data_IF_355683078480
#
_entry.id   IF_355683078480
#
_cell.length_a   1.000
_cell.length_b   1.000
_cell.length_c   1.000
_cell.angle_alpha   90.00
_cell.angle_beta   90.00
_cell.angle_gamma   90.00
#
_symmetry.space_group_name_H-M   'P 1'
#
loop_
_entity.id
_entity.type
_entity.pdbx_description
1 polymer ?
#
# COMPACT_ATOMS: atom_id res chain seq x y z
N UNK A 1 -13.85 -4.56 6.77
CA UNK A 1 -12.77 -2.92 6.02
C UNK A 1 -11.63 -2.55 7.11
N UNK A 2 -12.12 -2.00 8.11
CA UNK A 2 -11.04 -1.85 9.27
C UNK A 2 -10.18 -2.53 9.72
N UNK A 3 -10.27 -3.75 9.57
CA UNK A 3 -9.62 -4.74 10.06
C UNK A 3 -8.58 -4.80 8.84
N UNK A 4 -8.82 -4.87 7.78
CA UNK A 4 -7.88 -5.51 6.48
C UNK A 4 -7.04 -4.22 6.89
N UNK A 5 -7.45 -3.40 6.79
CA UNK A 5 -7.11 -1.78 6.67
C UNK A 5 -6.38 -1.78 8.14
N UNK A 6 -6.08 -2.48 9.00
CA UNK A 6 -5.59 -2.62 10.33
C UNK A 6 -5.26 -1.05 11.16
N UNK A 7 -7.30 -0.79 11.26
CA UNK A 7 -7.26 0.64 11.75
C UNK A 7 -8.18 0.27 13.10
N UNK A 8 -8.81 -1.01 12.68
CA UNK A 8 -9.80 -1.23 13.92
C UNK A 8 -9.25 -1.08 15.46
N UNK A 9 -7.74 -1.19 15.48
CA UNK A 9 -7.37 -1.37 17.08
C UNK A 9 -7.27 0.15 17.71
N UNK A 10 -6.42 1.23 16.76
CA UNK A 10 -6.66 3.30 17.06
C UNK A 10 -8.36 3.68 17.02
N UNK A 11 -8.92 2.71 15.52
CA UNK A 11 -10.56 3.29 15.83
C UNK A 11 -10.97 2.97 17.05
N UNK A 12 -10.66 1.54 17.93
CA UNK A 12 -11.30 0.95 19.09
C UNK A 12 -10.82 2.36 20.53
N UNK A 13 -9.92 3.05 20.32
CA UNK A 13 -9.11 3.45 21.68
C UNK A 13 -9.46 5.34 21.59
N UNK A 14 -10.73 5.58 20.30
CA UNK A 14 -10.94 6.54 20.04
C UNK A 14 -11.80 6.81 20.89
N UNK A 15 -12.00 8.28 21.53
CA UNK A 15 -13.29 8.79 22.32
C UNK A 15 -14.40 7.66 22.54
N UNK A 16 -15.08 8.12 21.26
CA UNK A 16 -16.41 7.59 20.53
C UNK A 16 -16.51 6.65 19.44
N UNK A 17 -15.09 5.73 19.55
CA UNK A 17 -14.62 4.89 18.08
C UNK A 17 -15.56 5.13 17.14
N UNK A 18 -16.19 4.30 16.36
CA UNK A 18 -16.37 4.65 14.78
C UNK A 18 -16.78 5.89 14.46
N UNK A 19 -17.47 6.47 15.59
CA UNK A 19 -18.68 7.78 15.44
C UNK A 19 -17.72 8.65 16.12
N UNK A 20 -16.44 8.57 15.97
CA UNK A 20 -15.27 10.04 16.80
C UNK A 20 -16.00 10.90 15.40
N UNK A 21 -15.81 12.31 15.74
CA UNK A 21 -15.77 13.30 14.47
C UNK A 21 -14.25 13.53 14.35
N UNK A 22 -13.71 13.23 13.31
CA UNK A 22 -12.63 13.59 13.17
C UNK A 22 -12.77 14.93 12.78
N UNK A 23 -11.50 16.07 13.28
CA UNK A 23 -12.08 17.33 13.04
C UNK A 23 -11.94 17.80 11.39
N UNK A 24 -11.74 19.05 11.22
CA UNK A 24 -10.92 19.62 10.16
C UNK A 24 -9.90 19.04 9.46
N UNK A 25 -9.25 18.60 8.83
CA UNK A 25 -7.80 17.59 8.43
C UNK A 25 -7.62 16.68 9.21
N UNK A 26 -7.75 15.91 10.00
CA UNK A 26 -7.63 14.62 10.81
C UNK A 26 -7.03 15.12 11.58
N UNK A 27 -6.45 16.34 12.29
CA UNK A 27 -5.58 16.70 13.46
C UNK A 27 -5.44 15.63 14.67
N UNK A 28 -6.61 15.15 14.83
CA UNK A 28 -6.21 14.18 15.90
C UNK A 28 -5.76 12.41 15.27
N UNK A 29 -5.50 12.48 14.69
CA UNK A 29 -4.73 11.09 13.52
C UNK A 29 -3.53 11.29 13.21
N UNK A 30 -2.89 10.72 13.27
CA UNK A 30 -1.38 10.33 12.69
C UNK A 30 -1.55 10.18 11.11
N UNK A 31 -0.32 10.49 10.60
CA UNK A 31 -0.38 10.26 8.77
C UNK A 31 -0.78 9.58 8.33
N UNK A 32 -0.39 7.85 9.38
CA UNK A 32 -0.77 6.85 8.80
C UNK A 32 -2.15 5.89 9.27
N UNK A 33 -2.46 6.28 10.18
CA UNK A 33 -3.68 6.58 11.42
C UNK A 33 -4.54 6.98 9.79
N UNK A 34 -4.30 8.32 9.00
CA UNK A 34 -5.32 8.51 8.34
C UNK A 34 -5.31 7.82 6.68
N UNK A 35 -3.91 7.35 6.36
CA UNK A 35 -4.08 6.79 5.34
C UNK A 35 -4.66 5.40 5.15
N UNK A 36 -5.02 4.77 6.48
CA UNK A 36 -5.46 3.34 6.83
C UNK A 36 -6.75 3.70 6.59
N UNK A 37 -7.60 5.16 7.73
CA UNK A 37 -8.95 5.30 7.19
C UNK A 37 -9.30 5.57 6.00
N UNK A 38 -8.51 6.19 5.09
CA UNK A 38 -9.08 6.63 3.55
C UNK A 38 -8.99 5.19 3.11
N UNK A 39 -8.55 3.71 3.50
CA UNK A 39 -8.24 2.69 2.40
C UNK A 39 -9.24 2.07 3.10
N UNK A 40 -9.85 2.01 4.64
CA UNK A 40 -10.95 1.31 4.87
C UNK A 40 -12.21 1.73 4.11
N UNK A 41 -12.00 3.32 3.85
CA UNK A 41 -13.47 4.05 3.18
C UNK A 41 -13.39 3.41 1.80
N UNK A 42 -12.24 3.25 0.88
CA UNK A 42 -12.16 2.61 -0.28
C UNK A 42 -13.06 1.06 0.08
N UNK A 43 -12.43 0.86 0.93
CA UNK A 43 -12.70 -0.81 0.96
C UNK A 43 -14.32 -1.09 1.07
N UNK A 44 -15.13 -0.38 1.68
CA UNK A 44 -16.32 -0.34 1.97
C UNK A 44 -16.98 -0.05 0.95
N UNK A 45 -16.38 0.34 -0.34
CA UNK A 45 -17.32 -0.13 -1.35
C UNK A 45 -17.17 -0.69 -2.07
N UNK A 46 -16.69 -1.65 -1.72
CA UNK A 46 -16.10 -2.98 -2.42
C UNK A 46 -16.05 -3.73 -3.53
N UNK A 47 -14.79 -2.53 -3.98
CA UNK A 47 -14.75 -1.94 -5.64
C UNK A 47 -13.94 -3.29 -6.50
N UNK A 48 -14.12 -3.74 -7.45
CA UNK A 48 -13.68 -4.44 -8.50
C UNK A 48 -12.08 -4.29 -8.77
N UNK A 49 -11.13 -3.20 -8.77
CA UNK A 49 -10.30 -2.39 -9.07
C UNK A 49 -9.70 -1.34 -7.56
N UNK A 50 -8.65 -2.21 -7.01
CA UNK A 50 -8.18 -0.98 -6.19
C UNK A 50 -6.70 -0.60 -6.46
N UNK A 51 -6.88 1.16 -6.86
CA UNK A 51 -5.59 1.77 -6.79
C UNK A 51 -5.35 2.42 -5.97
N UNK A 52 -3.39 2.41 -5.16
CA UNK A 52 -2.94 2.49 -4.52
C UNK A 52 -1.83 3.14 -4.50
N UNK A 53 -2.28 4.61 -4.95
CA UNK A 53 -1.00 5.71 -5.04
C UNK A 53 -0.26 6.49 -3.89
N UNK A 54 0.58 5.92 -3.47
CA UNK A 54 1.34 6.73 -2.29
C UNK A 54 -0.08 6.60 -1.17
N UNK A 55 -0.48 5.66 -1.09
CA UNK A 55 -1.57 5.38 -0.03
C UNK A 55 -1.07 4.52 1.36
N UNK A 56 0.18 4.57 1.62
CA UNK A 56 0.76 3.48 2.86
C UNK A 56 2.12 4.51 2.90
N UNK A 57 2.41 5.46 2.19
CA UNK A 57 3.54 5.83 2.48
C UNK A 57 4.02 6.60 4.09
N UNK A 58 3.18 6.67 4.87
CA UNK A 58 2.93 7.12 6.02
C UNK A 58 2.96 6.11 7.01
N UNK A 59 2.78 4.59 6.45
CA UNK A 59 2.52 3.45 7.03
C UNK A 59 4.11 2.65 7.65
N UNK A 60 3.98 2.22 8.96
CA UNK A 60 5.15 1.61 9.22
C UNK A 60 5.14 0.36 8.07
N UNK A 61 6.22 -0.59 7.40
CA UNK A 61 6.82 -1.39 6.27
C UNK A 61 6.03 -2.55 6.89
N UNK A 62 5.88 -2.77 8.15
CA UNK A 62 5.82 -4.18 8.56
C UNK A 62 4.20 -3.90 8.23
N UNK A 63 3.54 -2.77 8.84
CA UNK A 63 1.88 -2.88 8.92
C UNK A 63 1.23 -2.91 7.28
N UNK A 64 2.35 -1.94 6.37
CA UNK A 64 1.66 -1.72 4.82
C UNK A 64 1.51 -3.41 4.33
N UNK A 65 2.76 -4.28 4.98
CA UNK A 65 2.83 -6.00 4.65
C UNK A 65 1.68 -6.28 5.13
N UNK A 66 1.01 -6.42 6.11
CA UNK A 66 0.36 -7.08 6.75
C UNK A 66 -1.26 -6.51 5.93
N UNK A 67 -1.75 -5.29 5.22
CA UNK A 67 -2.58 -4.76 5.02
C UNK A 67 -2.64 -5.26 3.31
N UNK A 68 -1.72 -5.52 2.92
CA UNK A 68 -1.31 -5.87 1.59
C UNK A 68 -1.89 -7.80 1.10
N UNK A 69 -0.92 -8.14 1.80
CA UNK A 69 -1.26 -9.51 2.53
C UNK A 69 -2.82 -9.92 2.47
N UNK A 70 -3.21 -9.04 3.43
CA UNK A 70 -4.79 -8.86 3.94
C UNK A 70 -6.03 -9.09 2.41
N UNK A 71 -5.62 -7.62 1.80
CA UNK A 71 -6.06 -7.51 0.90
C UNK A 71 -6.24 -8.68 -0.31
N UNK A 72 -4.78 -9.14 -0.52
CA UNK A 72 -4.63 -10.19 -1.45
C UNK A 72 -5.38 -11.70 -0.76
N UNK A 73 -5.40 -11.93 0.30
CA UNK A 73 -6.10 -13.11 0.86
C UNK A 73 -7.62 -13.07 0.99
N UNK A 74 -7.74 -11.69 1.61
CA UNK A 74 -9.56 -12.13 2.14
C UNK A 74 -10.28 -11.50 0.59
N UNK A 75 -9.93 -10.61 -0.57
CA UNK A 75 -11.10 -9.94 -1.33
C UNK A 75 -10.61 -10.94 -2.69
N UNK A 76 -11.65 -10.63 -3.58
CA UNK A 76 -11.57 -11.07 -5.04
C UNK A 76 -11.49 -10.01 -5.69
N UNK A 77 -10.63 -9.15 -6.15
CA UNK A 77 -10.31 -7.68 -6.72
C UNK A 77 -8.76 -7.94 -6.89
N UNK A 78 -8.54 -6.56 -7.93
CA UNK A 78 -7.66 -6.24 -8.74
C UNK A 78 -7.11 -5.41 -7.51
N UNK A 79 -5.85 -5.68 -7.15
CA UNK A 79 -4.84 -4.45 -6.42
C UNK A 79 -4.11 -3.65 -7.23
N UNK A 80 -4.12 -2.65 -7.96
CA UNK A 80 -2.84 -1.87 -8.56
C UNK A 80 -1.91 -0.81 -7.44
N UNK A 81 -1.08 -1.19 -7.26
CA UNK A 81 0.16 -0.61 -6.32
C UNK A 81 1.01 0.34 -6.71
N UNK A 82 1.28 1.63 -6.67
CA UNK A 82 2.68 2.39 -6.89
C UNK A 82 3.73 2.14 -5.94
N UNK A 83 4.75 1.00 -6.24
CA UNK A 83 5.12 0.64 -5.29
C UNK A 83 6.92 1.16 -5.40
N UNK A 84 7.50 1.89 -4.10
CA UNK A 84 8.35 3.04 -3.68
C UNK A 84 9.07 1.73 -2.96
N UNK A 85 8.64 0.81 -1.94
CA UNK A 85 9.81 -0.46 -1.58
C UNK A 85 9.49 -1.47 -1.78
N UNK A 86 10.84 -2.29 -1.83
CA UNK A 86 11.09 -3.58 -2.47
C UNK A 86 9.94 -4.47 -1.83
N UNK A 87 9.80 -4.42 -0.32
CA UNK A 87 8.33 -5.19 0.07
C UNK A 87 7.28 -5.33 -0.51
N UNK A 88 7.30 -4.29 -0.68
CA UNK A 88 5.73 -3.96 -1.49
C UNK A 88 5.83 -4.88 -3.19
N UNK A 89 6.85 -4.65 -3.81
CA UNK A 89 6.91 -5.22 -5.28
C UNK A 89 7.14 -6.66 -4.90
N UNK A 90 7.70 -6.78 -3.91
CA UNK A 90 7.41 -8.33 -3.34
C UNK A 90 6.51 -9.35 -3.54
N UNK A 91 5.31 -8.39 -3.13
CA UNK A 91 4.15 -9.03 -2.58
C UNK A 91 2.91 -8.81 -3.99
N UNK A 92 3.81 -8.47 -4.78
CA UNK A 92 2.91 -8.34 -6.48
C UNK A 92 2.88 -9.49 -7.44
N UNK A 93 1.61 -10.11 -8.01
CA UNK A 93 2.17 -11.22 -8.68
C UNK A 93 2.46 -10.32 -10.12
N UNK A 94 2.43 -9.69 -10.18
CA UNK A 94 2.66 -8.81 -11.73
C UNK A 94 3.13 -7.19 -11.64
N UNK A 95 4.68 -7.10 -11.88
CA UNK A 95 5.20 -6.10 -12.00
C UNK A 95 5.05 -5.21 -13.10
N UNK A 96 4.51 -4.05 -13.21
CA UNK A 96 4.69 -3.26 -14.42
C UNK A 96 5.73 -2.29 -14.20
N UNK A 97 6.61 -2.32 -15.24
CA UNK A 97 7.95 -1.77 -15.05
C UNK A 97 7.72 -0.32 -15.84
N UNK A 98 8.00 0.54 -15.37
CA UNK A 98 7.80 2.35 -15.83
C UNK A 98 9.05 3.39 -16.14
N UNK A 99 9.19 3.08 -16.84
CA UNK A 99 10.10 4.49 -16.97
C UNK A 99 10.10 5.48 -18.15
N UNK A 100 10.20 6.79 -17.72
CA UNK A 100 10.13 7.90 -18.99
C UNK A 100 8.59 8.31 -19.18
N UNK A 101 7.86 7.77 -18.39
CA UNK A 101 6.22 7.81 -18.74
C UNK A 101 6.08 6.45 -19.85
N UNK A 102 6.92 5.54 -20.10
CA UNK A 102 6.61 3.95 -20.92
C UNK A 102 6.49 3.17 -20.31
N UNK A 103 5.48 1.93 -20.38
CA UNK A 103 5.59 0.40 -19.98
C UNK A 103 6.98 0.01 -21.01
N UNK A 104 7.76 -0.15 -19.81
CA UNK A 104 9.27 -0.82 -20.67
C UNK A 104 9.30 -2.63 -20.45
N UNK A 105 8.55 -3.00 -19.29
CA UNK A 105 8.63 -4.07 -19.14
C UNK A 105 7.89 -4.65 -18.02
N UNK A 106 6.99 -5.81 -18.08
CA UNK A 106 6.07 -6.42 -17.72
C UNK A 106 6.25 -8.15 -17.44
N UNK A 107 5.84 -8.42 -15.79
CA UNK A 107 6.54 -9.55 -15.35
C UNK A 107 6.36 -9.62 -14.04
N UNK A 108 6.97 -11.08 -13.69
CA UNK A 108 7.00 -11.33 -12.29
C UNK A 108 8.63 -9.92 -12.23
N UNK A 109 8.39 -10.00 -10.41
CA UNK A 109 10.05 -9.44 -10.08
C UNK A 109 11.06 -10.39 -10.60
N UNK A 110 11.13 -11.36 -10.88
CA UNK A 110 12.13 -12.38 -10.89
C UNK A 110 12.35 -12.23 -12.34
N UNK A 111 11.49 -12.18 -13.08
CA UNK A 111 11.86 -12.39 -14.35
C UNK A 111 12.46 -11.01 -14.88
N UNK A 112 11.78 -9.82 -14.21
CA UNK A 112 12.71 -8.43 -14.16
C UNK A 112 13.62 -8.43 -13.78
N UNK A 113 14.49 -8.97 -12.67
CA UNK A 113 15.68 -8.83 -12.31
C UNK A 113 16.84 -8.97 -13.57
N UNK A 114 16.02 -10.00 -14.56
CA UNK A 114 17.35 -10.34 -15.79
C UNK A 114 17.55 -9.14 -16.52
N UNK A 115 16.99 -8.02 -15.76
CA UNK A 115 17.08 -6.54 -17.20
C UNK A 115 18.20 -5.61 -15.90
N UNK A 116 19.42 -5.29 -16.39
CA UNK A 116 20.11 -4.52 -16.07
C UNK A 116 19.77 -3.17 -15.12
N UNK A 117 18.45 -2.69 -15.82
CA UNK A 117 17.94 -1.42 -16.16
C UNK A 117 16.86 -1.89 -14.40
N UNK A 118 16.27 -2.78 -14.96
CA UNK A 118 15.56 -2.83 -13.34
C UNK A 118 15.73 -2.98 -12.17
N UNK A 119 17.61 -3.87 -12.33
CA UNK A 119 18.01 -4.35 -11.35
C UNK A 119 18.57 -3.31 -10.35
N UNK A 120 19.46 -2.45 -11.56
CA UNK A 120 19.95 -0.97 -11.02
C UNK A 120 18.44 -0.08 -9.95
N UNK A 121 16.89 -0.25 -10.88
CA UNK A 121 16.15 0.74 -9.56
C UNK A 121 15.73 -0.11 -8.24
N UNK A 122 15.87 -1.27 -8.82
CA UNK A 122 15.95 -2.12 -6.93
C UNK A 122 16.68 -2.16 -6.43
N UNK A 123 18.47 -1.81 -6.78
CA UNK A 123 19.39 -1.65 -5.98
C UNK A 123 19.31 -0.11 -5.26
N UNK A 124 18.47 0.11 -6.21
CA UNK A 124 18.78 1.74 -5.35
C UNK A 124 17.46 2.57 -4.51
N UNK A 125 16.26 1.30 -4.18
CA UNK A 125 15.34 1.33 -3.56
C UNK A 125 16.17 0.73 -2.19
N UNK A 126 17.01 -0.75 -2.78
CA UNK A 126 17.18 -0.96 -1.41
C UNK A 126 17.97 -0.09 -0.37
N UNK A 127 18.63 0.54 -1.48
CA UNK A 127 19.94 1.56 -0.26
C UNK A 127 19.27 2.67 -0.10
N UNK A 128 18.19 3.05 -0.19
CA UNK A 128 17.68 4.16 0.01
C UNK A 128 16.37 3.59 1.63
N UNK A 129 16.07 2.39 1.59
CA UNK A 129 15.57 1.94 2.89
C UNK A 129 16.24 1.51 3.82
N UNK A 130 17.65 1.95 3.44
CA UNK A 130 18.37 1.42 4.37
C UNK A 130 19.01 2.55 5.21
N UNK A 131 19.06 4.10 5.25
CA UNK A 131 19.12 5.10 5.56
C UNK A 131 17.76 6.03 6.35
#
# INVERSE_FOLDING_TARGET
>A
TLAIARADGFVADLAEAEVTVVGERGTTLSGGQRQRVALARALARRPQVLLLDDATSAVDPLVEAEILDALRAELDMTVLVVAHRISTILLADTVVYLDDGQVVATGTHEELLQRDDYQALVTAYEQGEGS
#
